data_IF_784132234176
#
_entry.id   IF_784132234176
#
_cell.length_a   1.000
_cell.length_b   1.000
_cell.length_c   1.000
_cell.angle_alpha   90.00
_cell.angle_beta   90.00
_cell.angle_gamma   90.00
#
_symmetry.space_group_name_H-M   'P 1'
#
loop_
_entity.id
_entity.type
_entity.pdbx_description
1 polymer ?
#
# COMPACT_ATOMS: atom_id res chain seq x y z
N UNK A 1 -1.18 -16.60 -4.43
CA UNK A 1 -1.26 -15.58 -5.26
C UNK A 1 0.15 -14.65 -5.42
N UNK A 2 1.18 -14.31 -4.75
CA UNK A 2 2.13 -13.53 -5.18
C UNK A 2 3.04 -14.31 -6.24
N UNK A 3 3.27 -15.28 -6.37
CA UNK A 3 4.10 -16.00 -7.07
C UNK A 3 3.11 -15.74 -8.63
N UNK A 4 2.11 -16.21 -8.49
CA UNK A 4 1.30 -15.81 -9.84
C UNK A 4 0.98 -14.52 -10.22
N UNK A 5 0.99 -13.19 -9.63
CA UNK A 5 1.09 -11.90 -9.76
C UNK A 5 2.78 -11.74 -10.63
N UNK A 6 3.53 -12.14 -9.91
CA UNK A 6 5.13 -12.10 -10.26
C UNK A 6 5.40 -12.65 -11.59
N UNK A 7 4.80 -13.88 -11.04
CA UNK A 7 5.72 -14.57 -12.15
C UNK A 7 5.05 -15.11 -13.41
N UNK A 8 3.47 -15.15 -12.97
CA UNK A 8 2.57 -15.15 -14.61
C UNK A 8 2.08 -14.13 -14.92
N UNK A 9 1.84 -13.35 -14.41
CA UNK A 9 0.60 -12.16 -15.15
C UNK A 9 2.47 -10.86 -15.32
N UNK A 10 3.22 -11.31 -14.48
CA UNK A 10 4.47 -9.91 -14.84
C UNK A 10 4.46 -8.75 -13.54
N UNK A 11 3.45 -8.69 -12.92
CA UNK A 11 3.16 -7.51 -11.93
C UNK A 11 4.02 -7.33 -10.63
N UNK A 12 5.41 -6.90 -11.28
CA UNK A 12 6.55 -7.17 -10.14
C UNK A 12 6.32 -6.28 -9.05
N UNK A 13 5.71 -5.36 -9.33
CA UNK A 13 5.51 -4.09 -7.99
C UNK A 13 5.48 -4.83 -6.86
N UNK A 14 4.74 -5.92 -6.71
CA UNK A 14 4.22 -6.70 -5.52
C UNK A 14 5.67 -7.50 -4.72
N UNK A 15 6.26 -6.94 -3.88
CA UNK A 15 7.33 -7.58 -3.23
C UNK A 15 7.67 -8.39 -2.80
N UNK A 16 8.48 -9.51 -2.17
CA UNK A 16 8.92 -10.62 -1.59
C UNK A 16 10.00 -10.33 -0.82
N UNK A 17 9.72 -10.60 0.30
CA UNK A 17 10.25 -9.63 1.96
C UNK A 17 10.14 -11.36 2.81
N UNK A 18 9.58 -11.52 3.49
CA UNK A 18 9.42 -13.08 4.45
C UNK A 18 8.60 -14.23 3.90
N UNK A 19 8.10 -13.86 3.39
CA UNK A 19 7.00 -15.23 2.68
C UNK A 19 6.27 -15.91 3.88
N UNK A 20 5.72 -15.31 5.45
CA UNK A 20 5.32 -15.73 6.41
C UNK A 20 4.20 -14.62 6.97
N UNK A 21 3.86 -13.18 6.12
CA UNK A 21 2.86 -12.66 6.09
C UNK A 21 3.40 -11.77 7.47
N UNK A 22 4.31 -11.56 7.72
CA UNK A 22 4.95 -10.59 9.02
C UNK A 22 5.64 -9.16 8.23
N UNK A 23 6.08 -8.82 6.79
CA UNK A 23 6.62 -7.72 6.72
C UNK A 23 5.86 -7.05 5.98
N UNK A 24 4.36 -7.38 5.11
CA UNK A 24 3.73 -6.57 4.52
C UNK A 24 4.43 -5.96 3.24
N UNK A 25 5.94 -6.48 2.32
CA UNK A 25 5.91 -6.01 1.39
C UNK A 25 5.03 -6.69 0.42
N UNK A 26 4.63 -7.52 0.52
CA UNK A 26 3.71 -8.44 -0.44
C UNK A 26 1.77 -8.25 -0.40
N UNK A 27 2.03 -6.72 0.09
CA UNK A 27 0.71 -6.25 0.70
C UNK A 27 -0.24 -6.10 -0.94
N UNK A 28 -1.04 -6.75 -1.27
CA UNK A 28 -2.33 -6.32 -2.71
C UNK A 28 -4.05 -6.09 -1.68
N UNK A 29 -4.64 -5.28 -2.54
CA UNK A 29 -5.97 -5.44 -2.28
C UNK A 29 -6.86 -6.36 -2.95
N UNK A 30 -7.76 -6.94 -2.30
CA UNK A 30 -8.49 -8.04 -2.45
C UNK A 30 -9.77 -7.45 -2.28
N UNK A 31 -10.87 -7.40 -3.13
CA UNK A 31 -12.22 -6.29 -2.94
C UNK A 31 -12.04 -5.25 -2.40
N UNK A 32 -10.97 -4.74 -2.19
CA UNK A 32 -10.57 -3.33 -1.58
C UNK A 32 -10.08 -4.01 -0.14
N UNK A 33 -9.70 -5.19 0.35
CA UNK A 33 -9.10 -5.65 1.47
C UNK A 33 -7.67 -5.50 1.17
N UNK A 34 -6.98 -5.14 2.04
CA UNK A 34 -5.23 -5.51 2.05
C UNK A 34 -5.65 -6.65 2.86
N UNK A 35 -4.26 -7.66 1.78
CA UNK A 35 -4.19 -8.76 2.30
C UNK A 35 -2.30 -8.87 2.01
N UNK A 36 -1.97 -10.29 3.32
CA UNK A 36 -0.62 -10.63 2.28
C UNK A 36 -0.94 -11.39 1.30
N UNK A 37 -0.41 -11.12 -0.08
CA UNK A 37 -0.39 -12.39 -1.35
C UNK A 37 0.67 -13.30 -0.80
N UNK A 38 1.15 -13.66 0.00
CA UNK A 38 2.31 -14.51 0.32
C UNK A 38 1.56 -15.75 0.87
N UNK A 39 0.48 -15.17 2.01
CA UNK A 39 -0.59 -16.31 2.45
C UNK A 39 -1.80 -16.32 1.74
N UNK A 40 -1.94 -16.18 0.75
CA UNK A 40 -3.08 -16.21 -0.17
C UNK A 40 -2.74 -16.76 -1.19
N UNK A 41 -4.15 -18.06 -1.11
CA UNK A 41 -3.66 -18.64 -2.32
C UNK A 41 -4.30 -18.20 -3.56
N UNK A 42 -3.40 -18.62 -4.75
CA UNK A 42 -4.04 -17.90 -6.00
C UNK A 42 -5.29 -18.53 -6.58
N UNK A 43 -6.25 -19.37 -6.19
CA UNK A 43 -7.60 -19.99 -6.66
C UNK A 43 -8.31 -18.85 -5.50
N UNK A 44 -8.00 -18.67 -4.51
CA UNK A 44 -9.01 -17.65 -3.99
C UNK A 44 -8.99 -16.41 -3.90
N UNK A 45 -8.19 -15.88 -5.43
CA UNK A 45 -8.94 -15.07 -6.10
C UNK A 45 -9.76 -14.97 -7.25
N UNK A 46 -10.29 -16.20 -7.49
CA UNK A 46 -11.11 -16.11 -8.95
C UNK A 46 -12.39 -15.88 -8.27
N UNK A 47 -12.79 -14.94 -9.70
CA UNK A 47 -14.16 -14.08 -9.24
C UNK A 47 -13.61 -12.47 -8.38
N UNK A 48 -12.51 -12.56 -7.57
CA UNK A 48 -12.75 -11.21 -7.08
C UNK A 48 -11.63 -10.36 -7.48
N UNK A 49 -11.89 -9.04 -7.07
CA UNK A 49 -10.96 -7.91 -7.61
C UNK A 49 -9.57 -7.51 -6.99
N UNK A 50 -8.73 -8.01 -7.60
CA UNK A 50 -7.14 -7.85 -7.26
C UNK A 50 -6.80 -6.35 -7.36
N UNK A 51 -6.11 -5.22 -6.64
CA UNK A 51 -5.72 -4.46 -7.14
C UNK A 51 -4.08 -4.41 -6.22
N UNK A 52 -2.85 -4.27 -7.03
CA UNK A 52 -1.52 -4.17 -6.57
C UNK A 52 -1.50 -2.93 -6.72
N UNK A 53 0.23 -2.86 -6.72
CA UNK A 53 0.78 -0.99 -6.52
C UNK A 53 0.48 -0.47 -8.06
N UNK A 54 0.58 -1.19 -8.96
CA UNK A 54 0.69 -1.17 -10.73
C UNK A 54 -0.80 -0.27 -10.97
N UNK A 55 -1.77 -1.25 -10.22
CA UNK A 55 -3.55 -0.85 -10.66
C UNK A 55 -3.82 0.42 -9.67
N UNK A 56 -2.76 1.23 -8.82
CA UNK A 56 -2.95 2.37 -8.19
C UNK A 56 -2.65 3.41 -8.94
N UNK A 57 -1.57 2.74 -9.86
CA UNK A 57 -0.89 4.14 -10.54
C UNK A 57 -2.38 5.16 -11.17
N UNK A 58 -3.10 4.34 -11.52
CA UNK A 58 -4.53 4.97 -12.18
C UNK A 58 -5.62 5.68 -11.52
N UNK A 59 -5.38 4.76 -10.25
CA UNK A 59 -6.23 5.53 -8.71
C UNK A 59 -5.68 6.68 -8.39
N UNK A 60 -6.65 7.82 -8.32
CA UNK A 60 -5.89 9.32 -7.67
C UNK A 60 -5.84 8.90 -6.32
N UNK A 61 -5.99 7.91 -5.10
CA UNK A 61 -5.42 7.74 -4.32
C UNK A 61 -3.68 7.35 -4.41
N UNK A 62 -4.02 6.62 -5.41
CA UNK A 62 -2.26 6.26 -5.30
C UNK A 62 -1.84 6.92 -6.27
N UNK A 63 -2.23 7.74 -6.94
CA UNK A 63 -1.25 9.19 -7.56
C UNK A 63 -1.10 9.88 -6.06
N UNK A 64 -1.94 10.66 -5.03
CA UNK A 64 -1.73 11.46 -3.94
C UNK A 64 -0.68 11.47 -3.48
N UNK A 65 -0.92 9.59 -2.95
CA UNK A 65 0.34 8.70 -1.69
C UNK A 65 1.32 8.84 -2.83
N UNK A 66 1.91 8.73 -3.80
CA UNK A 66 3.01 8.69 -4.75
C UNK A 66 3.31 9.83 -4.18
N UNK A 67 3.33 11.07 -4.87
CA UNK A 67 3.54 12.60 -4.78
C UNK A 67 3.92 12.79 -3.15
N UNK A 68 2.51 12.76 -2.06
CA UNK A 68 3.26 12.84 -1.19
C UNK A 68 4.77 12.33 -0.43
N UNK A 69 4.53 10.88 -1.04
CA UNK A 69 5.82 10.27 -0.62
C UNK A 69 7.05 10.57 -1.23
N UNK A 70 7.05 10.90 -2.09
CA UNK A 70 7.83 11.47 -2.75
C UNK A 70 8.41 12.91 -2.19
N UNK A 71 7.52 13.80 -1.83
CA UNK A 71 7.48 15.54 -1.14
C UNK A 71 8.39 15.39 0.04
N UNK A 72 7.88 13.79 1.11
CA UNK A 72 8.34 13.86 2.10
C UNK A 72 9.53 13.49 2.24
N UNK A 73 10.14 12.88 0.82
CA UNK A 73 11.16 11.58 0.85
C UNK A 73 11.51 10.71 1.95
N UNK A 74 9.97 9.78 1.97
CA UNK A 74 9.46 8.87 2.56
C UNK A 74 9.87 7.69 1.88
N UNK A 75 11.03 7.76 0.82
CA UNK A 75 11.26 6.55 0.10
C UNK A 75 13.09 6.59 0.43
N UNK A 76 13.53 4.98 0.71
CA UNK A 76 14.97 5.28 0.67
C UNK A 76 15.63 4.40 -0.45
N UNK A 77 15.41 2.78 0.03
CA UNK A 77 15.62 1.98 -1.20
C UNK A 77 14.28 1.35 -1.74
N UNK A 78 13.32 2.03 -1.30
CA UNK A 78 12.14 1.49 -1.48
C UNK A 78 11.07 0.20 -1.97
N UNK A 79 12.04 -0.71 -0.82
CA UNK A 79 11.44 -2.44 -1.25
C UNK A 79 9.90 -1.86 -0.51
N UNK A 80 10.03 -1.48 0.67
CA UNK A 80 8.84 -1.69 1.50
C UNK A 80 7.53 -0.66 0.65
N UNK A 81 8.09 0.48 -0.24
CA UNK A 81 6.74 1.03 -0.74
C UNK A 81 5.96 0.94 -1.47
N UNK A 82 5.86 -0.55 -2.27
CA UNK A 82 4.84 -0.65 -2.75
C UNK A 82 3.89 -0.71 -1.88
N UNK A 83 3.94 -2.25 -0.61
CA UNK A 83 3.41 -2.34 0.51
C UNK A 83 2.98 -1.65 1.23
N UNK A 84 3.62 -0.17 1.37
CA UNK A 84 2.86 0.69 2.20
C UNK A 84 1.73 1.41 1.37
N UNK A 85 2.27 2.09 0.13
CA UNK A 85 1.13 2.57 -0.66
C UNK A 85 -0.44 2.30 -0.36
N UNK A 86 -0.24 0.41 -0.99
CA UNK A 86 -1.70 -0.22 -1.09
C UNK A 86 -2.13 -0.08 0.48
N UNK A 87 -1.40 -0.28 1.36
CA UNK A 87 -1.76 -0.39 2.63
C UNK A 87 -2.59 1.03 3.01
N UNK A 88 -1.97 1.69 2.75
CA UNK A 88 -2.21 3.46 3.16
C UNK A 88 -3.45 3.79 1.95
N UNK A 89 -3.55 3.35 0.49
CA UNK A 89 -4.76 3.45 -0.21
C UNK A 89 -6.00 3.09 0.40
N UNK A 90 -5.96 1.52 0.56
CA UNK A 90 -6.92 0.90 1.88
C UNK A 90 -7.19 2.06 3.12
N UNK A 91 -6.62 2.36 3.90
CA UNK A 91 -6.73 3.73 5.04
C UNK A 91 -7.48 4.22 4.29
N UNK A 92 -7.24 5.64 3.50
CA UNK A 92 -7.81 6.55 2.77
C UNK A 92 -9.13 6.30 2.25
N UNK A 93 -9.15 5.39 1.76
CA UNK A 93 -10.72 4.51 1.18
C UNK A 93 -11.89 4.86 2.35
N UNK A 94 -11.28 4.73 3.81
CA UNK A 94 -12.06 4.15 4.22
C UNK A 94 -11.98 5.54 6.23
N UNK A 95 -11.27 6.25 5.64
CA UNK A 95 -10.86 7.22 6.99
C UNK A 95 -10.29 8.49 6.23
N UNK A 96 -11.18 9.39 5.87
CA UNK A 96 -11.10 10.69 5.20
C UNK A 96 -10.13 11.55 5.35
N UNK A 97 -9.49 11.79 6.55
CA UNK A 97 -8.14 12.50 7.36
C UNK A 97 -7.83 12.07 8.43
N UNK A 98 -7.21 10.80 8.63
CA UNK A 98 -6.14 10.14 9.15
C UNK A 98 -5.43 10.80 9.97
N UNK A 99 -4.77 11.29 11.43
CA UNK A 99 -3.98 11.57 11.85
C UNK A 99 -3.12 10.83 12.02
N UNK A 100 -1.71 11.32 12.50
CA UNK A 100 -0.63 10.25 12.54
C UNK A 100 -0.65 9.19 13.67
N UNK A 101 -1.39 8.80 14.73
CA UNK A 101 -1.88 7.54 15.44
C UNK A 101 -3.22 6.72 14.64
N UNK A 102 -3.67 7.17 13.68
CA UNK A 102 -4.32 6.14 12.75
C UNK A 102 -3.49 5.99 11.83
N UNK A 103 -2.64 6.94 11.13
CA UNK A 103 -2.11 6.55 9.98
C UNK A 103 -0.54 5.66 10.42
N UNK A 104 -0.10 5.42 11.61
CA UNK A 104 0.88 4.78 11.95
C UNK A 104 0.39 3.13 12.66
N UNK A 105 -0.86 3.16 13.27
CA UNK A 105 -1.79 2.06 13.43
C UNK A 105 -1.97 1.40 11.91
N UNK A 106 -2.41 1.75 10.89
CA UNK A 106 -2.49 1.49 9.92
C UNK A 106 -1.55 0.33 8.98
N UNK A 107 -0.04 0.78 8.93
CA UNK A 107 0.77 0.30 8.85
C UNK A 107 2.10 -0.58 9.50
N UNK A 108 1.31 -0.52 10.80
CA UNK A 108 2.15 -1.74 11.69
C UNK A 108 2.72 -3.27 11.10
N UNK A 109 1.38 -3.99 10.46
CA UNK A 109 2.01 -4.43 9.50
C UNK A 109 2.83 -4.36 8.13
N UNK A 110 3.52 -3.19 7.69
CA UNK A 110 4.25 -3.14 7.05
C UNK A 110 5.96 -2.83 7.52
N UNK A 111 6.97 -2.95 7.01
CA UNK A 111 7.68 -3.24 7.75
C UNK A 111 8.91 -2.00 6.56
N UNK A 112 9.44 -0.83 7.50
CA UNK A 112 10.21 -0.53 6.54
C UNK A 112 11.95 -0.10 7.61
N UNK A 113 13.00 -1.11 7.00
CA UNK A 113 14.17 -0.69 7.67
C UNK A 113 15.09 0.62 7.43
N UNK A 114 15.01 1.52 6.58
CA UNK A 114 15.31 2.66 6.47
C UNK A 114 14.82 3.68 6.55
N UNK A 115 13.64 4.04 6.64
CA UNK A 115 12.78 5.24 6.62
C UNK A 115 12.73 5.47 8.32
N UNK A 116 12.79 5.17 9.06
CA UNK A 116 12.63 5.18 10.55
C UNK A 116 10.75 5.94 10.68
N UNK A 117 10.01 5.27 9.88
CA UNK A 117 8.40 5.59 9.50
C UNK A 117 8.21 7.08 9.89
N UNK A 118 8.32 7.98 10.22
CA UNK A 118 8.07 9.35 10.35
C UNK A 118 8.02 9.70 9.01
N UNK A 119 8.84 9.57 7.99
CA UNK A 119 7.87 10.67 7.00
C UNK A 119 7.02 9.88 6.14
N UNK A 120 7.13 8.52 6.09
CA UNK A 120 6.02 7.18 5.74
C UNK A 120 4.81 8.04 6.52
N UNK A 121 4.15 8.54 7.76
CA UNK A 121 3.25 8.47 8.68
C UNK A 121 3.10 10.43 7.38
N UNK A 122 4.19 11.12 7.74
CA UNK A 122 3.61 12.24 7.43
C UNK A 122 3.11 12.28 5.86
N UNK A 123 3.27 11.62 4.82
CA UNK A 123 2.86 11.39 3.90
C UNK A 123 1.56 11.36 3.76
N UNK A 124 1.15 10.41 4.29
CA UNK A 124 0.14 9.37 4.35
C UNK A 124 -0.97 10.62 4.88
N UNK A 125 -0.73 11.21 6.17
CA UNK A 125 -1.23 12.31 6.95
C UNK A 125 -1.96 13.25 5.42
N UNK A 126 -0.69 13.93 4.44
CA UNK A 126 -1.17 14.58 3.96
C UNK A 126 -1.53 14.14 2.70
N UNK A 127 -1.51 13.44 2.44
CA UNK A 127 -2.52 12.54 1.26
C UNK A 127 -4.30 12.65 1.76
N UNK A 128 -4.12 12.24 2.66
CA UNK A 128 -5.74 12.09 3.21
C UNK A 128 -6.12 13.70 3.10
N UNK A 129 -5.37 14.46 3.52
CA UNK A 129 -5.64 16.60 3.56
C UNK A 129 -5.96 16.45 2.25
N UNK A 130 -5.03 16.27 1.39
CA UNK A 130 -4.97 16.39 -0.19
C UNK A 130 -6.54 16.24 -0.67
N UNK A 131 -6.57 14.71 -0.71
CA UNK A 131 -7.82 13.94 -1.48
C UNK A 131 -9.31 14.52 -0.49
N UNK A 132 -9.21 15.15 0.75
CA UNK A 132 -10.00 15.25 1.47
C UNK A 132 -10.66 16.73 0.53
N UNK A 133 -9.89 17.71 0.06
CA UNK A 133 -10.13 18.60 -0.26
C UNK A 133 -10.47 19.03 -1.69
N UNK A 134 -9.66 17.88 -2.15
CA UNK A 134 -11.08 17.23 -3.87
C UNK A 134 -12.06 16.88 -3.81
N UNK A 135 -12.61 15.66 -2.62
CA UNK A 135 -13.48 16.00 -2.13
C UNK A 135 -13.45 13.97 -2.97
N UNK A 136 -12.29 13.48 -3.09
CA UNK A 136 -12.24 11.89 -3.60
C UNK A 136 -12.57 11.08 -2.19
N UNK A 137 -13.24 9.80 -2.30
CA UNK A 137 -13.51 8.90 -1.42
C UNK A 137 -12.76 7.86 -1.94
#
# INVERSE_FOLDING_TARGET
ARAMLRGVIGLTGTKYGCGEGECGACTILVDGQSVNSCLTFAVDLDGRTVTTIEGLAADRRGQVLREAFVKHGAVQCGFCTPGMVVQAAQLLARTRRPDAAVAKTAIEGNLCRCTGYQKIVEAIVEAGEVLAKEGVR
#
